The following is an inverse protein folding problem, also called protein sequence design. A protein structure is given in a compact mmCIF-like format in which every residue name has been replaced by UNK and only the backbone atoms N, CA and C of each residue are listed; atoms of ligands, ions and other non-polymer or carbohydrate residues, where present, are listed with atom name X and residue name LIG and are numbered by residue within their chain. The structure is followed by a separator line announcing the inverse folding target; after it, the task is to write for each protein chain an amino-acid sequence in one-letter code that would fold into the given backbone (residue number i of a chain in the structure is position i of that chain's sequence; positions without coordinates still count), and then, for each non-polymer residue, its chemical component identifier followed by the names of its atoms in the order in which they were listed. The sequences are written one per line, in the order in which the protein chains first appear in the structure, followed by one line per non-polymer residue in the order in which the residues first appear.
data_IF_909775876210
#
_entry.id   IF_909775876210
#
_cell.length_a   1.000
_cell.length_b   1.000
_cell.length_c   1.000
_cell.angle_alpha   90.00
_cell.angle_beta   90.00
_cell.angle_gamma   90.00
#
_symmetry.space_group_name_H-M   'P 1'
#
loop_
_entity.id
_entity.type
_entity.pdbx_description
1 polymer ?
#
# COMPACT_ATOMS: atom_id res chain seq x y z
N UNK A 1 16.54 -28.44 63.60
CA UNK A 1 17.83 -29.41 63.21
C UNK A 1 17.68 -29.69 61.85
N UNK A 2 19.00 -28.35 61.64
CA UNK A 2 19.44 -28.53 60.38
C UNK A 2 20.71 -29.39 59.64
N UNK A 3 20.38 -30.55 59.70
CA UNK A 3 21.53 -31.80 59.24
C UNK A 3 22.60 -31.24 58.11
N UNK A 4 23.78 -30.70 57.77
CA UNK A 4 24.30 -30.47 56.79
C UNK A 4 24.75 -31.31 56.14
N UNK A 5 24.55 -32.98 56.36
CA UNK A 5 24.93 -33.74 55.62
C UNK A 5 23.36 -34.08 54.54
N UNK A 6 22.57 -33.39 54.61
CA UNK A 6 21.20 -33.52 53.80
C UNK A 6 21.79 -32.27 52.65
N UNK A 7 21.81 -31.26 53.15
CA UNK A 7 22.08 -30.35 52.07
C UNK A 7 23.41 -31.25 50.86
N UNK A 8 24.21 -31.57 51.47
CA UNK A 8 25.26 -32.17 50.43
C UNK A 8 24.44 -33.15 49.44
N UNK A 9 23.88 -34.06 50.34
CA UNK A 9 23.32 -34.84 49.33
C UNK A 9 22.06 -34.26 48.39
N UNK A 10 21.51 -33.39 48.41
CA UNK A 10 20.59 -32.70 47.53
C UNK A 10 21.53 -32.16 46.42
N UNK A 11 22.95 -31.24 46.69
CA UNK A 11 23.50 -30.59 45.63
C UNK A 11 24.11 -31.72 44.90
N UNK A 12 24.59 -32.90 45.43
CA UNK A 12 24.79 -34.27 44.35
C UNK A 12 24.05 -34.56 43.79
N UNK A 13 22.83 -34.71 44.06
CA UNK A 13 21.98 -34.89 42.97
C UNK A 13 21.07 -34.42 42.05
N UNK A 14 21.22 -32.65 42.19
CA UNK A 14 20.95 -31.87 41.36
C UNK A 14 22.41 -31.46 40.16
N UNK A 15 23.70 -31.71 40.94
CA UNK A 15 24.80 -32.11 39.70
C UNK A 15 24.78 -33.37 38.79
N UNK A 16 24.02 -35.05 39.59
CA UNK A 16 24.12 -35.50 38.96
C UNK A 16 22.74 -35.46 37.89
N UNK A 17 21.73 -34.37 38.17
CA UNK A 17 20.56 -34.35 36.94
C UNK A 17 21.02 -33.50 35.69
N UNK A 18 21.77 -32.56 36.30
CA UNK A 18 22.53 -31.73 35.48
C UNK A 18 23.21 -32.20 34.72
N UNK A 19 24.18 -33.16 34.94
CA UNK A 19 25.45 -34.16 33.82
C UNK A 19 24.65 -34.81 33.45
N UNK A 20 23.79 -35.50 33.51
CA UNK A 20 22.74 -36.24 33.05
C UNK A 20 21.52 -35.65 31.90
N UNK A 21 21.61 -34.53 31.64
CA UNK A 21 21.25 -33.57 30.69
C UNK A 21 21.97 -34.09 29.35
N UNK A 22 21.75 -35.62 28.96
CA UNK A 22 22.14 -36.41 27.59
C UNK A 22 21.85 -34.94 26.53
N UNK A 23 22.90 -34.41 26.36
CA UNK A 23 22.80 -33.25 25.09
C UNK A 23 22.31 -34.72 24.16
N UNK A 24 20.95 -34.42 24.01
CA UNK A 24 20.52 -34.81 22.68
C UNK A 24 20.71 -33.97 21.54
N UNK A 25 22.11 -34.54 20.78
CA UNK A 25 22.53 -33.63 19.50
C UNK A 25 21.28 -34.03 18.79
N UNK A 26 20.48 -32.91 18.91
CA UNK A 26 19.81 -32.52 17.71
C UNK A 26 21.01 -31.90 16.62
N UNK A 27 20.74 -33.36 15.63
CA UNK A 27 21.88 -33.40 14.27
C UNK A 27 20.93 -31.97 13.46
N UNK A 28 21.37 -30.78 13.94
CA UNK A 28 21.08 -30.01 13.12
C UNK A 28 21.70 -30.27 11.63
N UNK A 29 20.47 -30.75 11.03
CA UNK A 29 21.00 -31.54 9.48
C UNK A 29 21.33 -30.17 8.81
N UNK A 30 22.82 -30.17 8.72
CA UNK A 30 23.75 -28.66 8.21
C UNK A 30 22.77 -29.29 6.32
N UNK A 31 22.76 -27.89 5.93
CA UNK A 31 22.35 -27.38 4.47
C UNK A 31 23.44 -27.81 4.11
N UNK A 32 23.02 -28.49 3.06
CA UNK A 32 24.32 -29.13 1.89
C UNK A 32 24.21 -27.49 1.35
N UNK A 33 25.83 -27.10 0.93
CA UNK A 33 26.20 -26.31 -0.05
C UNK A 33 25.37 -26.15 -1.24
N UNK A 34 24.96 -27.09 -1.95
CA UNK A 34 24.12 -28.13 -2.93
C UNK A 34 23.01 -27.19 -3.06
N UNK A 35 22.20 -27.48 -1.71
CA UNK A 35 20.95 -27.55 -1.65
C UNK A 35 20.46 -25.24 -1.22
N UNK A 36 21.56 -24.64 -0.87
CA UNK A 36 21.83 -23.10 -1.11
C UNK A 36 21.47 -22.99 -2.11
N UNK A 37 22.86 -23.34 -2.48
CA UNK A 37 22.87 -23.01 -4.19
C UNK A 37 21.74 -22.91 -5.19
N UNK A 38 20.95 -24.23 -4.94
CA UNK A 38 19.75 -24.19 -6.02
C UNK A 38 18.68 -23.09 -5.59
N UNK A 39 18.30 -22.82 -4.58
CA UNK A 39 17.36 -22.42 -3.83
C UNK A 39 17.75 -20.74 -4.01
N UNK A 40 19.03 -20.28 -4.07
CA UNK A 40 19.41 -18.71 -4.73
C UNK A 40 19.03 -18.87 -5.86
N UNK A 41 19.67 -19.22 -6.52
CA UNK A 41 19.47 -19.69 -8.46
C UNK A 41 18.02 -19.21 -8.36
N UNK A 42 17.00 -20.36 -8.01
CA UNK A 42 15.39 -20.68 -8.26
C UNK A 42 14.90 -18.86 -7.76
N UNK A 43 15.54 -18.62 -7.01
CA UNK A 43 14.90 -16.98 -6.23
C UNK A 43 15.11 -15.82 -6.84
N UNK A 44 16.55 -15.83 -7.39
CA UNK A 44 17.12 -15.12 -8.73
C UNK A 44 16.26 -14.96 -9.67
N UNK A 45 15.91 -16.33 -10.51
CA UNK A 45 15.01 -16.12 -11.66
C UNK A 45 13.96 -15.99 -11.27
N UNK A 46 12.94 -15.88 -10.29
CA UNK A 46 11.63 -15.93 -9.98
C UNK A 46 11.75 -14.45 -9.70
N UNK A 47 12.85 -13.73 -8.88
CA UNK A 47 12.59 -11.89 -8.55
C UNK A 47 13.24 -11.33 -10.15
N UNK A 48 14.04 -12.22 -10.89
CA UNK A 48 14.26 -11.34 -12.13
C UNK A 48 12.82 -11.16 -13.10
N UNK A 49 11.61 -12.04 -12.69
CA UNK A 49 10.75 -11.43 -13.51
C UNK A 49 9.37 -11.19 -12.81
N UNK A 50 9.10 -11.20 -11.61
CA UNK A 50 8.44 -11.03 -10.97
C UNK A 50 8.67 -9.69 -10.31
N UNK A 51 9.75 -8.63 -10.02
CA UNK A 51 9.97 -7.49 -9.64
C UNK A 51 9.35 -6.22 -10.79
N UNK A 52 9.62 -6.52 -11.54
CA UNK A 52 9.43 -5.42 -12.83
C UNK A 52 7.96 -5.26 -12.80
N UNK A 53 7.56 -6.62 -12.51
CA UNK A 53 5.85 -6.46 -13.00
C UNK A 53 5.05 -5.72 -11.40
N UNK A 54 5.51 -6.30 -10.48
CA UNK A 54 5.03 -5.64 -8.96
C UNK A 54 5.55 -4.14 -8.78
N UNK A 55 6.55 -3.27 -9.58
CA UNK A 55 6.39 -1.87 -9.57
C UNK A 55 5.80 -1.62 -10.86
N UNK A 56 4.76 -2.26 -11.73
CA UNK A 56 4.31 -1.45 -12.40
C UNK A 56 3.20 -1.82 -11.78
N UNK A 57 2.48 -2.95 -11.06
CA UNK A 57 1.18 -2.91 -10.22
C UNK A 57 1.13 -2.17 -9.26
N UNK A 58 2.07 -1.38 -8.62
CA UNK A 58 2.19 -0.72 -7.70
C UNK A 58 2.09 1.02 -8.16
N UNK A 59 2.80 1.25 -9.20
CA UNK A 59 2.81 2.87 -9.67
C UNK A 59 1.60 2.78 -10.02
N UNK A 60 0.21 1.48 -10.69
CA UNK A 60 -0.81 1.73 -11.06
C UNK A 60 -1.43 2.11 -10.20
N UNK A 61 -1.94 1.32 -9.00
CA UNK A 61 -2.43 1.11 -7.86
C UNK A 61 -2.28 2.51 -6.92
N UNK A 62 -1.21 2.81 -7.11
CA UNK A 62 -0.89 4.52 -6.59
C UNK A 62 -1.43 5.51 -7.31
N UNK A 63 -1.11 5.80 -8.93
CA UNK A 63 -1.94 6.54 -9.36
C UNK A 63 -3.81 5.89 -9.59
N UNK A 64 -3.94 5.04 -9.48
CA UNK A 64 -5.55 5.31 -9.58
C UNK A 64 -6.35 5.44 -7.95
N UNK A 65 -4.98 5.34 -6.83
CA UNK A 65 -5.90 5.82 -5.94
C UNK A 65 -5.60 7.20 -5.33
N UNK A 66 -4.55 8.05 -6.23
CA UNK A 66 -4.88 9.79 -6.33
C UNK A 66 -6.23 9.98 -7.35
N UNK A 67 -6.21 9.41 -8.16
CA UNK A 67 -7.33 9.71 -8.95
C UNK A 67 -8.54 9.65 -8.47
N UNK A 68 -8.99 8.42 -7.75
CA UNK A 68 -9.69 8.27 -7.13
C UNK A 68 -10.41 9.50 -5.84
N UNK A 69 -9.60 9.33 -4.80
CA UNK A 69 -9.38 10.92 -3.99
C UNK A 69 -9.93 11.95 -4.96
N UNK A 70 -9.63 12.73 -5.57
CA UNK A 70 -9.69 13.59 -6.75
C UNK A 70 -10.82 13.27 -7.16
N UNK A 71 -11.60 12.64 -8.17
CA UNK A 71 -12.79 11.96 -8.08
C UNK A 71 -14.07 12.23 -6.82
N UNK A 72 -13.25 12.23 -6.03
CA UNK A 72 -14.74 11.78 -4.84
C UNK A 72 -14.60 13.60 -4.65
N UNK A 73 -13.36 13.94 -4.21
CA UNK A 73 -14.06 15.25 -3.69
C UNK A 73 -14.47 16.30 -5.08
N UNK A 74 -13.97 15.96 -6.55
CA UNK A 74 -15.39 16.56 -7.56
C UNK A 74 -16.91 16.02 -7.62
N UNK A 75 -16.88 15.13 -6.81
CA UNK A 75 -18.17 14.75 -6.66
C UNK A 75 -18.60 15.29 -5.70
N UNK A 76 -18.43 15.56 -4.59
CA UNK A 76 -18.41 16.30 -3.29
C UNK A 76 -19.10 17.91 -3.43
N UNK A 77 -18.04 18.43 -4.98
CA UNK A 77 -18.53 19.36 -5.16
C UNK A 77 -19.30 19.67 -6.53
N UNK A 78 -19.19 18.71 -7.29
CA UNK A 78 -20.79 19.07 -8.06
C UNK A 78 -22.18 18.60 -7.53
N UNK A 79 -22.01 17.68 -6.29
CA UNK A 79 -23.41 17.84 -5.46
C UNK A 79 -23.75 18.65 -4.76
N UNK A 80 -22.88 19.78 -4.20
CA UNK A 80 -23.01 20.98 -3.46
C UNK A 80 -23.24 22.05 -4.87
N UNK A 81 -22.52 22.19 -5.45
CA UNK A 81 -23.12 23.04 -7.05
C UNK A 81 -24.72 22.27 -7.59
N UNK A 82 -24.97 21.45 -7.46
CA UNK A 82 -26.31 21.11 -7.82
C UNK A 82 -27.41 21.35 -6.56
N UNK A 83 -26.98 21.40 -5.66
CA UNK A 83 -28.31 21.90 -4.32
C UNK A 83 -27.95 23.51 -4.00
N UNK A 84 -27.50 23.92 -5.30
CA UNK A 84 -27.81 25.52 -5.35
C UNK A 84 -26.91 26.12 -4.25
N UNK A 85 -25.57 25.61 -4.13
CA UNK A 85 -24.45 26.09 -2.63
C UNK A 85 -25.15 25.60 -1.23
N UNK A 86 -25.99 25.30 -0.82
CA UNK A 86 -26.67 24.74 0.37
C UNK A 86 -25.66 23.64 0.79
N UNK A 87 -24.88 24.69 2.02
CA UNK A 87 -24.41 23.88 3.21
C UNK A 87 -23.10 24.65 3.02
N UNK A 88 -22.09 24.10 3.56
CA UNK A 88 -20.73 24.38 3.68
C UNK A 88 -19.92 23.70 2.45
N UNK A 89 -19.13 24.75 2.11
CA UNK A 89 -18.32 24.17 0.28
C UNK A 89 -17.33 23.62 0.55
N UNK A 90 -17.16 22.58 -0.03
CA UNK A 90 -16.38 21.13 0.22
C UNK A 90 -14.66 21.89 -0.12
N UNK A 91 -13.73 21.51 -0.13
CA UNK A 91 -12.74 22.00 -0.27
C UNK A 91 -12.20 21.94 -1.58
N UNK A 92 -12.20 22.70 -2.03
CA UNK A 92 -11.83 23.25 -3.68
C UNK A 92 -12.67 23.33 -4.15
N UNK A 93 -13.86 23.60 -3.80
CA UNK A 93 -14.61 23.83 -4.55
C UNK A 93 -15.22 25.31 -4.58
N UNK A 94 -14.61 25.94 -5.53
CA UNK A 94 -14.87 27.62 -5.55
C UNK A 94 -16.37 27.93 -6.03
N UNK A 95 -16.49 29.07 -4.78
CA UNK A 95 -18.06 29.27 -5.20
C UNK A 95 -17.60 31.19 -5.39
N UNK A 96 -17.74 31.42 -6.95
CA UNK A 96 -17.92 33.13 -6.97
C UNK A 96 -18.88 33.86 -6.63
N UNK A 97 -17.91 35.05 -6.89
CA UNK A 97 -18.76 35.89 -5.86
C UNK A 97 -20.33 36.45 -6.80
N UNK A 98 -21.34 36.50 -6.62
CA UNK A 98 -22.48 36.74 -7.08
C UNK A 98 -23.86 35.32 -7.43
N UNK A 99 -23.48 34.23 -6.79
CA UNK A 99 -24.18 33.11 -6.58
C UNK A 99 -23.94 32.24 -8.06
N UNK A 100 -22.71 32.47 -8.21
CA UNK A 100 -22.47 31.46 -9.64
C UNK A 100 -20.99 30.93 -9.26
N UNK A 101 -21.39 29.45 -9.47
CA UNK A 101 -20.00 28.43 -9.21
C UNK A 101 -18.56 28.38 -10.19
N UNK A 102 -17.70 28.71 -9.96
CA UNK A 102 -16.14 28.99 -11.01
C UNK A 102 -16.19 27.40 -11.30
N UNK A 103 -15.45 27.13 -12.30
CA UNK A 103 -15.17 25.53 -13.10
C UNK A 103 -14.14 25.26 -12.26
N UNK A 104 -14.00 24.01 -11.44
CA UNK A 104 -12.59 23.78 -10.73
C UNK A 104 -12.36 22.50 -11.61
N UNK A 105 -10.98 22.65 -11.42
CA UNK A 105 -10.06 21.61 -12.21
C UNK A 105 -9.03 21.09 -10.93
N UNK A 106 -9.35 19.92 -10.95
CA UNK A 106 -7.68 19.01 -10.00
C UNK A 106 -7.40 18.39 -11.15
N UNK A 107 -5.96 18.61 -11.03
CA UNK A 107 -5.07 17.88 -11.83
C UNK A 107 -4.19 16.93 -11.04
N UNK A 108 -3.86 16.33 -11.06
CA UNK A 108 -2.96 15.03 -10.56
C UNK A 108 -1.90 14.70 -11.50
N UNK A 109 -0.78 14.75 -11.03
CA UNK A 109 0.23 14.00 -11.70
C UNK A 109 0.55 12.79 -11.33
N UNK A 110 1.16 11.75 -11.39
CA UNK A 110 2.01 10.53 -10.86
C UNK A 110 2.96 10.39 -11.45
N UNK A 111 3.38 11.11 -12.28
CA UNK A 111 4.97 11.23 -12.18
C UNK A 111 5.99 10.09 -13.07
N UNK A 112 5.18 9.24 -13.85
CA UNK A 112 4.91 8.53 -14.79
C UNK A 112 3.74 7.62 -15.68
N UNK A 113 4.15 7.15 -17.05
CA UNK A 113 3.01 6.99 -17.70
C UNK A 113 2.74 5.26 -17.02
N UNK A 114 1.37 5.19 -17.22
CA UNK A 114 0.42 4.41 -16.24
C UNK A 114 -0.57 4.32 -17.37
N UNK A 115 -0.89 2.82 -17.67
CA UNK A 115 -2.02 2.17 -18.91
C UNK A 115 -2.61 1.78 -17.93
N UNK A 116 -4.11 1.81 -18.87
CA UNK A 116 -5.29 0.99 -17.79
C UNK A 116 -6.06 1.95 -17.08
N UNK A 117 -5.77 3.01 -16.19
CA UNK A 117 -6.49 3.40 -15.48
C UNK A 117 -7.38 4.43 -15.96
N UNK A 118 -8.44 4.31 -14.75
CA UNK A 118 -10.22 4.74 -15.22
C UNK A 118 -10.28 5.73 -14.49
N UNK A 119 -10.83 6.94 -14.98
CA UNK A 119 -11.62 8.19 -14.29
C UNK A 119 -12.52 8.20 -15.02
N UNK A 120 -13.38 8.17 -14.24
CA UNK A 120 -15.56 8.24 -14.70
C UNK A 120 -15.59 7.35 -15.64
N UNK A 121 -16.04 7.69 -16.73
CA UNK A 121 -15.98 7.00 -17.90
C UNK A 121 -14.82 6.54 -19.07
N UNK A 122 -13.73 7.53 -18.97
CA UNK A 122 -12.69 7.11 -19.56
C UNK A 122 -11.68 6.52 -19.05
N UNK A 123 -10.82 5.80 -20.27
CA UNK A 123 -9.71 5.17 -19.95
C UNK A 123 -8.49 5.31 -20.33
N UNK A 124 -7.39 5.24 -19.78
CA UNK A 124 -6.11 5.58 -20.68
C UNK A 124 -5.39 4.60 -21.05
N UNK A 125 -4.72 4.61 -22.58
CA UNK A 125 -3.84 3.66 -23.01
C UNK A 125 -2.69 3.92 -22.56
N UNK A 126 -2.27 5.16 -21.80
CA UNK A 126 -1.00 5.39 -21.16
C UNK A 126 -1.03 7.20 -20.95
N UNK A 127 -0.85 7.47 -20.08
CA UNK A 127 -0.62 8.66 -19.49
C UNK A 127 -0.07 9.12 -18.07
N UNK A 128 0.26 10.18 -17.80
CA UNK A 128 1.42 10.37 -16.69
C UNK A 128 0.20 11.38 -15.74
N UNK A 129 -0.79 12.25 -16.32
CA UNK A 129 -1.28 13.26 -15.42
C UNK A 129 -2.87 12.94 -15.52
N UNK A 130 -3.69 13.14 -14.81
CA UNK A 130 -5.29 13.27 -15.24
C UNK A 130 -5.62 14.65 -14.69
N UNK A 131 -6.78 15.46 -15.33
CA UNK A 131 -7.44 16.41 -15.12
C UNK A 131 -9.31 15.92 -14.88
N UNK A 132 -9.61 16.03 -13.61
CA UNK A 132 -10.84 16.32 -13.15
C UNK A 132 -11.61 17.37 -13.42
N UNK A 133 -12.51 18.12 -13.98
CA UNK A 133 -13.08 19.33 -14.33
C UNK A 133 -14.56 18.91 -13.99
N UNK A 134 -14.82 20.49 -12.80
CA UNK A 134 -16.48 20.37 -12.44
C UNK A 134 -16.94 21.51 -13.25
N UNK A 135 -18.13 21.47 -13.85
CA UNK A 135 -18.39 22.31 -15.00
C UNK A 135 -19.63 23.66 -13.52
N UNK A 136 -19.09 24.82 -13.76
CA UNK A 136 -19.35 25.36 -12.10
C UNK A 136 -21.13 25.63 -12.72
N UNK A 137 -21.98 26.34 -13.36
CA UNK A 137 -23.06 26.00 -13.89
C UNK A 137 -23.91 24.91 -14.21
N UNK A 138 -23.72 23.22 -14.58
CA UNK A 138 -24.07 22.23 -14.21
C UNK A 138 -24.11 21.24 -13.28
N UNK A 139 -22.83 21.36 -12.82
CA UNK A 139 -21.89 20.17 -11.75
C UNK A 139 -22.03 19.09 -12.62
N UNK A 140 -21.84 19.29 -13.88
CA UNK A 140 -21.18 18.16 -14.58
C UNK A 140 -19.71 17.59 -14.43
N UNK A 141 -19.24 16.22 -14.17
CA UNK A 141 -17.93 15.88 -14.47
C UNK A 141 -17.34 15.80 -15.62
N UNK A 142 -15.78 15.82 -15.80
CA UNK A 142 -15.48 15.82 -17.30
C UNK A 142 -13.70 15.23 -16.51
N UNK A 143 -13.58 13.96 -17.02
CA UNK A 143 -12.36 13.62 -16.91
C UNK A 143 -11.31 13.38 -18.05
N UNK A 144 -9.99 13.85 -18.11
CA UNK A 144 -9.36 13.63 -19.19
C UNK A 144 -7.90 13.51 -18.66
N UNK A 145 -7.36 12.91 -19.74
CA UNK A 145 -5.91 11.90 -19.23
C UNK A 145 -4.83 12.94 -20.33
N UNK A 146 -3.71 12.86 -19.78
CA UNK A 146 -2.54 13.53 -20.66
C UNK A 146 -1.06 12.82 -20.23
#
# INVERSE_FOLDING_TARGET
MNSPLVKSRLQIELLRSLAQRKSGTMVAKGFTLVELMIVVAVVGILSAVALPRYLAARAAAGAGASIAEQVALAKECSTFISSGGVGEAPAGCAVATGGTFATVDWAVDYGQTVAGLKCLNQTTAGASSASIVVTGTTGELACTFS
#
